data_IF_402486255841
#
_entry.id   IF_402486255841
#
_cell.length_a   1.000
_cell.length_b   1.000
_cell.length_c   1.000
_cell.angle_alpha   90.00
_cell.angle_beta   90.00
_cell.angle_gamma   90.00
#
_symmetry.space_group_name_H-M   'P 1'
#
loop_
_entity.id
_entity.type
_entity.pdbx_description
1 polymer ?
#
# COMPACT_ATOMS: atom_id res chain seq x y z
N UNK A 1 17.76 8.06 3.09
CA UNK A 1 16.55 7.95 1.80
C UNK A 1 15.48 7.56 2.75
N UNK A 2 14.48 8.84 1.82
CA UNK A 2 12.88 8.13 2.51
C UNK A 2 12.01 7.46 1.29
N UNK A 3 11.46 5.95 1.44
CA UNK A 3 10.80 5.17 0.71
C UNK A 3 9.40 5.10 1.51
N UNK A 4 8.28 5.91 0.89
CA UNK A 4 6.93 6.12 1.49
C UNK A 4 6.32 5.21 0.74
N UNK A 5 6.09 3.61 0.91
CA UNK A 5 4.87 2.89 0.24
C UNK A 5 3.55 2.73 0.07
N UNK A 6 2.90 3.96 0.67
CA UNK A 6 1.46 4.27 1.06
C UNK A 6 1.32 5.34 0.39
N UNK A 7 1.31 5.61 -0.42
CA UNK A 7 0.86 7.34 -1.31
C UNK A 7 -0.12 7.01 -1.91
N UNK A 8 -1.07 7.95 -2.10
CA UNK A 8 -2.50 8.04 -3.33
C UNK A 8 -2.13 9.26 -4.17
N UNK A 9 -2.73 8.58 -5.28
CA UNK A 9 -3.08 10.12 -6.47
C UNK A 9 -4.45 10.69 -6.26
N UNK A 10 -4.57 11.84 -7.25
CA UNK A 10 -5.77 12.43 -7.70
C UNK A 10 -6.82 12.40 -6.62
N UNK A 11 -7.98 12.44 -6.95
CA UNK A 11 -8.93 13.46 -6.30
C UNK A 11 -9.90 12.62 -5.18
N UNK A 12 -9.90 12.71 -3.58
CA UNK A 12 -10.71 11.61 -2.94
C UNK A 12 -12.13 12.11 -3.15
N UNK A 13 -13.15 12.10 -3.43
CA UNK A 13 -14.97 12.87 -3.93
C UNK A 13 -15.38 12.93 -2.54
N UNK A 14 -15.18 12.28 -1.27
CA UNK A 14 -15.77 12.44 -0.24
C UNK A 14 -15.12 13.19 1.10
N UNK A 15 -13.97 14.11 0.58
CA UNK A 15 -12.99 15.06 1.70
C UNK A 15 -12.40 15.31 0.37
N UNK A 16 -12.42 17.17 1.03
CA UNK A 16 -11.64 18.52 -0.25
C UNK A 16 -9.83 17.93 0.72
N UNK A 17 -9.16 17.17 -0.37
CA UNK A 17 -7.55 16.94 0.31
C UNK A 17 -6.75 18.22 -0.52
N UNK A 18 -5.91 18.75 0.39
CA UNK A 18 -5.33 20.19 -0.34
C UNK A 18 -3.99 19.77 -1.59
N UNK A 19 -3.78 18.36 -1.55
CA UNK A 19 -2.90 18.32 -2.86
C UNK A 19 -3.80 17.11 -3.68
N UNK A 20 -4.40 17.34 -4.22
CA UNK A 20 -5.33 16.36 -5.00
C UNK A 20 -4.57 16.73 -6.37
N UNK A 21 -3.62 17.54 -6.81
CA UNK A 21 -2.56 18.11 -8.05
C UNK A 21 -1.28 17.32 -7.78
N UNK A 22 -1.18 16.45 -9.08
CA UNK A 22 0.22 16.03 -8.90
C UNK A 22 1.86 16.98 -8.65
N UNK A 23 1.04 18.13 -8.82
CA UNK A 23 2.67 19.32 -8.29
C UNK A 23 2.85 19.46 -7.15
N UNK A 24 1.77 19.83 -6.66
CA UNK A 24 1.40 20.30 -5.35
C UNK A 24 2.00 19.05 -3.99
N UNK A 25 1.19 17.51 -4.57
CA UNK A 25 1.60 16.31 -4.20
C UNK A 25 3.10 16.05 -3.78
N UNK A 26 3.67 16.19 -4.75
CA UNK A 26 5.17 16.08 -5.66
C UNK A 26 5.58 16.99 -4.82
N UNK A 27 5.26 18.13 -4.59
CA UNK A 27 5.90 19.08 -3.78
C UNK A 27 6.25 19.03 -2.18
N UNK A 28 5.07 18.66 -2.32
CA UNK A 28 4.41 18.31 -0.79
C UNK A 28 5.67 16.95 -0.07
N UNK A 29 5.73 16.24 -0.75
CA UNK A 29 6.38 14.42 -0.45
C UNK A 29 8.01 15.11 -0.45
N UNK A 30 8.51 16.17 -1.37
CA UNK A 30 10.16 16.73 -1.41
C UNK A 30 10.54 17.41 -0.21
N UNK A 31 8.98 18.38 0.42
CA UNK A 31 9.60 18.98 1.68
C UNK A 31 9.59 17.87 2.52
N UNK A 32 9.02 16.76 2.57
CA UNK A 32 8.74 15.95 3.78
C UNK A 32 10.09 14.97 3.77
N UNK A 33 11.06 15.24 2.66
CA UNK A 33 12.52 14.73 2.11
C UNK A 33 12.22 13.28 1.83
N UNK A 34 10.83 12.74 1.29
CA UNK A 34 10.56 11.21 0.72
C UNK A 34 11.43 11.59 -0.60
N UNK A 35 11.91 10.58 -0.68
CA UNK A 35 12.88 10.69 -2.30
C UNK A 35 12.14 9.45 -3.41
N UNK A 36 11.33 8.40 -3.22
CA UNK A 36 10.60 7.43 -3.97
C UNK A 36 9.45 7.42 -3.30
N UNK A 37 8.24 7.25 -4.11
CA UNK A 37 6.38 6.94 -3.25
C UNK A 37 6.12 5.95 -3.88
N UNK A 38 5.18 4.57 -3.85
CA UNK A 38 4.79 3.77 -4.02
C UNK A 38 3.39 4.50 -4.01
N UNK A 39 2.55 4.81 -5.49
CA UNK A 39 1.76 5.34 -5.62
C UNK A 39 0.54 4.54 -6.45
N UNK A 40 -0.63 4.90 -6.00
CA UNK A 40 -2.09 4.70 -6.72
C UNK A 40 -2.92 5.74 -7.09
N UNK A 41 -3.36 5.85 -7.71
CA UNK A 41 -4.75 5.98 -8.20
C UNK A 41 -6.21 6.14 -7.04
N UNK A 42 -6.63 7.47 -6.33
CA UNK A 42 -7.70 7.37 -5.57
C UNK A 42 -9.08 6.47 -6.99
N UNK A 43 -8.55 7.20 -7.76
CA UNK A 43 -9.72 6.43 -8.87
C UNK A 43 -9.92 5.33 -8.88
N UNK A 44 -8.93 4.39 -9.01
CA UNK A 44 -8.97 3.00 -9.21
C UNK A 44 -9.58 1.89 -7.55
N UNK A 45 -10.28 3.46 -7.24
CA UNK A 45 -11.33 2.09 -5.56
C UNK A 45 -12.73 2.48 -6.46
N UNK A 46 -13.14 3.14 -7.24
CA UNK A 46 -14.39 3.48 -7.65
C UNK A 46 -14.53 3.11 -9.13
N UNK A 47 -13.62 3.22 -10.27
CA UNK A 47 -13.76 3.46 -11.28
C UNK A 47 -14.21 2.15 -11.84
N UNK A 48 -14.87 1.63 -12.64
CA UNK A 48 -15.12 0.76 -13.01
C UNK A 48 -13.85 -0.04 -14.50
N UNK A 49 -13.96 1.42 -15.25
CA UNK A 49 -12.72 1.15 -16.16
C UNK A 49 -11.44 1.16 -15.62
N UNK A 50 -10.83 0.10 -15.35
CA UNK A 50 -9.20 -0.24 -14.13
C UNK A 50 -8.16 0.22 -15.42
N UNK A 51 -8.70 -0.60 -16.46
CA UNK A 51 -7.83 -0.17 -17.76
C UNK A 51 -7.28 1.09 -17.96
N UNK A 52 -8.29 1.90 -18.29
CA UNK A 52 -8.11 3.92 -18.10
C UNK A 52 -6.88 4.32 -16.90
N UNK A 53 -7.92 3.85 -15.66
CA UNK A 53 -7.46 4.31 -14.55
C UNK A 53 -5.65 3.61 -14.63
N UNK A 54 -5.55 2.96 -15.21
CA UNK A 54 -4.05 2.32 -15.02
C UNK A 54 -3.23 2.96 -16.00
N UNK A 55 -3.93 3.94 -16.77
CA UNK A 55 -3.11 4.12 -18.07
C UNK A 55 -2.42 5.64 -17.57
N UNK A 56 -3.64 6.02 -17.05
CA UNK A 56 -3.23 7.58 -16.65
C UNK A 56 -2.84 7.18 -14.86
N UNK A 57 -2.53 6.00 -14.63
CA UNK A 57 -1.04 6.08 -13.56
C UNK A 57 -0.47 6.11 -13.81
N UNK A 58 -0.02 5.29 -15.12
CA UNK A 58 1.52 5.47 -15.51
C UNK A 58 2.06 6.48 -15.92
N UNK A 59 1.25 7.45 -17.01
CA UNK A 59 1.39 8.52 -17.53
C UNK A 59 1.89 9.88 -16.06
N UNK A 60 0.83 9.64 -14.84
CA UNK A 60 1.24 10.38 -13.69
C UNK A 60 2.36 10.06 -12.98
N UNK A 61 3.22 9.02 -13.15
CA UNK A 61 4.40 8.88 -12.76
C UNK A 61 5.54 9.16 -13.40
N UNK A 62 5.05 9.41 -14.65
CA UNK A 62 6.45 10.33 -15.45
C UNK A 62 6.63 11.65 -15.03
N UNK A 63 8.26 12.03 -15.28
CA UNK A 63 9.18 12.87 -13.85
C UNK A 63 8.78 14.52 -15.11
N UNK A 64 8.25 15.17 -15.15
CA UNK A 64 8.58 16.28 -15.86
C UNK A 64 9.52 17.07 -15.58
N UNK A 65 10.02 17.82 -16.71
CA UNK A 65 11.46 18.74 -16.34
C UNK A 65 11.00 19.92 -15.26
N UNK A 66 12.08 20.16 -14.07
CA UNK A 66 11.80 20.89 -13.34
C UNK A 66 11.20 20.48 -12.23
N UNK A 67 10.21 19.53 -12.18
CA UNK A 67 9.67 18.88 -10.74
C UNK A 67 10.82 18.38 -9.90
N UNK A 68 10.39 18.34 -8.37
CA UNK A 68 10.76 18.13 -7.42
C UNK A 68 11.38 16.67 -7.59
N UNK A 69 12.44 16.13 -6.98
CA UNK A 69 12.89 15.14 -6.93
C UNK A 69 11.98 13.87 -6.38
N UNK A 70 10.89 13.57 -6.43
CA UNK A 70 10.16 12.27 -5.99
C UNK A 70 10.14 11.25 -6.86
N UNK A 71 10.51 10.08 -7.04
CA UNK A 71 10.41 9.35 -7.51
C UNK A 71 9.15 8.36 -7.60
N UNK A 72 8.03 8.43 -8.63
CA UNK A 72 7.08 7.49 -8.20
C UNK A 72 7.02 6.19 -9.03
N UNK A 73 6.59 5.10 -7.97
CA UNK A 73 6.75 3.71 -8.27
C UNK A 73 4.77 3.90 -8.62
N UNK A 74 4.54 3.03 -9.50
CA UNK A 74 3.29 2.78 -10.21
C UNK A 74 3.00 1.58 -9.27
N UNK A 75 1.74 1.42 -8.82
CA UNK A 75 1.01 0.20 -8.46
C UNK A 75 -0.49 -0.13 -8.84
N UNK A 76 -0.80 -1.03 -9.62
CA UNK A 76 -2.07 -0.64 -10.50
C UNK A 76 -3.31 -1.18 -9.62
N UNK A 77 -4.23 -1.22 -10.37
CA UNK A 77 -5.37 -1.71 -9.49
C UNK A 77 -6.20 -2.69 -10.39
N UNK A 78 -6.33 -3.68 -9.48
CA UNK A 78 -7.13 -4.87 -10.54
C UNK A 78 -8.28 -4.73 -9.30
N UNK A 79 -9.73 -5.40 -10.28
CA UNK A 79 -11.20 -5.50 -9.14
C UNK A 79 -11.28 -7.16 -9.53
N UNK A 80 -11.42 -8.42 -9.04
CA UNK A 80 -11.62 -9.35 -9.55
C UNK A 80 -12.73 -9.80 -10.00
N UNK A 81 -14.07 -8.43 -9.33
CA UNK A 81 -15.31 -8.81 -9.45
C UNK A 81 -16.01 -8.12 -11.06
N UNK A 82 -15.02 -7.86 -11.15
CA UNK A 82 -15.56 -6.92 -12.65
C UNK A 82 -15.30 -7.99 -13.51
N UNK A 83 -15.93 -7.85 -14.91
CA UNK A 83 -15.56 -8.66 -16.30
C UNK A 83 -13.73 -8.40 -16.49
N UNK A 84 -13.58 -9.34 -17.08
CA UNK A 84 -12.43 -8.69 -17.87
C UNK A 84 -10.91 -8.69 -16.97
N UNK A 85 -11.08 -8.66 -15.38
CA UNK A 85 -9.98 -8.49 -14.66
C UNK A 85 -8.86 -9.28 -15.35
N UNK A 86 -8.88 -10.13 -15.80
CA UNK A 86 -7.75 -11.07 -16.53
C UNK A 86 -6.74 -10.09 -17.23
N UNK A 87 -7.79 -9.80 -18.21
CA UNK A 87 -6.82 -8.08 -19.15
C UNK A 87 -6.45 -7.36 -18.68
N UNK A 88 -6.96 -6.66 -17.40
CA UNK A 88 -6.84 -5.88 -17.19
C UNK A 88 -5.15 -5.85 -16.20
N UNK A 89 -5.37 -7.22 -15.48
CA UNK A 89 -3.83 -7.73 -15.14
C UNK A 89 -2.71 -8.02 -16.04
N UNK A 90 -3.26 -8.66 -17.50
CA UNK A 90 -2.19 -8.58 -18.43
C UNK A 90 -1.80 -7.29 -18.43
N UNK A 91 -2.50 -6.34 -18.51
CA UNK A 91 -2.29 -5.13 -19.35
C UNK A 91 -1.41 -4.55 -18.14
N UNK A 92 -1.46 -4.47 -16.74
CA UNK A 92 -0.43 -3.78 -15.78
C UNK A 92 0.75 -4.84 -16.34
N UNK A 93 0.87 -6.35 -16.25
CA UNK A 93 1.84 -6.66 -16.29
C UNK A 93 2.46 -6.50 -17.82
N UNK A 94 2.19 -6.76 -18.83
CA UNK A 94 2.88 -6.51 -20.34
C UNK A 94 2.63 -5.58 -21.18
N UNK A 95 1.99 -4.36 -21.05
CA UNK A 95 1.75 -3.39 -21.73
C UNK A 95 2.74 -2.13 -20.62
N UNK A 96 2.00 -2.16 -19.16
CA UNK A 96 2.47 -1.09 -18.65
C UNK A 96 3.37 -1.35 -17.48
N UNK A 97 4.31 -2.86 -17.70
CA UNK A 97 5.43 -3.08 -17.03
C UNK A 97 4.97 -2.89 -15.43
N UNK A 98 4.08 -2.83 -14.71
CA UNK A 98 4.14 -2.82 -13.52
C UNK A 98 4.86 -3.73 -12.61
N UNK A 99 5.16 -3.38 -11.86
CA UNK A 99 5.98 -4.38 -10.45
C UNK A 99 5.18 -4.89 -9.54
N UNK A 100 3.97 -4.15 -9.14
CA UNK A 100 2.76 -4.53 -8.03
C UNK A 100 1.54 -3.92 -8.46
N UNK A 101 0.70 -4.11 -7.71
CA UNK A 101 -0.90 -3.82 -7.33
C UNK A 101 -1.08 -3.68 -5.75
N UNK A 102 -2.24 -2.62 -6.03
CA UNK A 102 -2.92 -2.45 -4.80
C UNK A 102 -4.18 -2.61 -5.04
N UNK A 103 -4.75 -3.44 -3.95
CA UNK A 103 -6.06 -4.05 -4.15
C UNK A 103 -7.03 -3.02 -2.86
N UNK A 104 -8.47 -3.22 -3.00
CA UNK A 104 -9.14 -2.48 -2.08
C UNK A 104 -10.22 -3.36 -2.35
N UNK A 105 -10.31 -4.87 -1.32
CA UNK A 105 -11.39 -5.55 -1.25
C UNK A 105 -12.78 -5.12 -0.82
N UNK A 106 -12.72 -4.65 0.38
CA UNK A 106 -14.12 -4.00 0.91
C UNK A 106 -14.30 -3.14 -0.29
N UNK A 107 -13.94 -2.06 -0.88
CA UNK A 107 -14.35 -1.08 -1.68
C UNK A 107 -14.89 -1.79 -3.20
N UNK A 108 -14.19 -3.05 -3.39
CA UNK A 108 -14.48 -3.93 -4.57
C UNK A 108 -15.66 -4.85 -4.20
N UNK A 109 -16.08 -4.74 -3.47
CA UNK A 109 -17.13 -5.64 -2.92
C UNK A 109 -16.70 -7.20 -3.22
N UNK A 110 -15.42 -7.78 -2.44
CA UNK A 110 -14.83 -8.95 -2.41
C UNK A 110 -14.55 -9.31 -1.07
N UNK A 111 -14.09 -10.25 -0.63
CA UNK A 111 -13.26 -10.73 0.97
C UNK A 111 -12.34 -11.37 0.42
N UNK A 112 -11.51 -11.76 1.39
CA UNK A 112 -10.55 -12.48 1.58
C UNK A 112 -10.71 -14.02 0.98
N UNK A 113 -12.07 -14.56 1.83
CA UNK A 113 -12.57 -15.74 1.62
C UNK A 113 -13.12 -16.02 0.57
N UNK A 114 -13.15 -15.24 -0.67
CA UNK A 114 -13.49 -15.38 -1.40
C UNK A 114 -12.93 -15.97 -2.87
N UNK A 115 -13.54 -17.28 -3.34
CA UNK A 115 -12.39 -17.96 -4.50
C UNK A 115 -11.61 -17.17 -5.65
N UNK A 116 -12.35 -15.56 -5.88
CA UNK A 116 -11.99 -14.81 -6.81
C UNK A 116 -10.91 -14.05 -6.12
N UNK A 117 -10.68 -13.54 -4.65
CA UNK A 117 -9.10 -13.03 -4.07
C UNK A 117 -7.97 -14.21 -4.18
N UNK A 118 -8.45 -15.50 -3.78
CA UNK A 118 -7.72 -16.42 -4.39
C UNK A 118 -7.04 -16.65 -5.28
N UNK A 119 -7.71 -16.99 -6.58
CA UNK A 119 -7.46 -16.59 -8.22
C UNK A 119 -6.68 -15.08 -8.10
N UNK A 120 -7.26 -14.13 -7.78
CA UNK A 120 -6.25 -12.94 -8.36
C UNK A 120 -4.68 -13.27 -7.88
N UNK A 121 -4.89 -13.39 -6.69
CA UNK A 121 -3.31 -13.36 -5.16
C UNK A 121 -2.50 -13.94 -6.08
N UNK A 122 -3.01 -15.78 -6.59
CA UNK A 122 -2.69 -16.60 -7.69
C UNK A 122 -2.07 -15.88 -8.64
N UNK A 123 -2.49 -15.14 -9.16
CA UNK A 123 -2.46 -14.81 -11.16
C UNK A 123 -1.14 -13.21 -10.48
N UNK A 124 -1.34 -12.89 -9.71
CA UNK A 124 -0.65 -11.92 -9.30
C UNK A 124 0.84 -12.61 -8.90
N UNK A 125 1.11 -13.80 -8.14
CA UNK A 125 2.15 -14.34 -7.22
C UNK A 125 2.88 -14.86 -8.14
N UNK A 126 1.98 -15.36 -9.68
CA UNK A 126 2.52 -15.83 -10.87
C UNK A 126 3.28 -15.16 -11.50
N UNK A 127 2.65 -13.71 -11.72
CA UNK A 127 3.47 -12.39 -12.76
C UNK A 127 4.41 -11.76 -11.49
N UNK A 128 5.05 -12.89 -10.76
CA UNK A 128 5.93 -11.75 -9.89
C UNK A 128 5.41 -10.30 -9.20
N UNK A 129 4.32 -9.92 -9.47
CA UNK A 129 3.87 -8.78 -8.90
C UNK A 129 3.94 -8.70 -7.48
N UNK A 130 4.01 -7.74 -6.71
CA UNK A 130 4.07 -7.41 -5.26
C UNK A 130 2.82 -6.54 -5.22
N UNK A 131 2.35 -7.44 -4.39
CA UNK A 131 0.59 -6.80 -3.95
C UNK A 131 0.44 -6.00 -2.32
N UNK A 132 0.15 -4.48 -2.81
CA UNK A 132 -0.13 -4.20 -1.55
C UNK A 132 -1.76 -4.37 -1.49
N UNK A 133 -2.63 -4.74 -0.27
CA UNK A 133 -3.66 -4.86 0.38
C UNK A 133 -4.45 -3.85 1.58
N UNK A 134 -5.05 -3.16 0.94
CA UNK A 134 -5.57 -1.82 1.73
C UNK A 134 -6.61 -2.38 2.86
N UNK A 135 -6.65 -2.65 3.67
CA UNK A 135 -7.62 -2.91 4.93
C UNK A 135 -8.48 -2.09 5.42
N UNK A 136 -8.36 -1.04 5.53
CA UNK A 136 -9.20 0.36 5.32
C UNK A 136 -8.53 1.57 4.68
N UNK A 137 -9.45 3.04 3.75
CA UNK A 137 -8.74 4.03 3.32
C UNK A 137 -9.30 5.17 4.55
N UNK A 138 -10.25 5.34 5.32
CA UNK A 138 -10.37 6.12 6.40
C UNK A 138 -11.13 5.59 7.46
N UNK A 139 -11.02 5.83 8.89
CA UNK A 139 -11.61 5.64 9.76
C UNK A 139 -13.21 5.63 9.81
N UNK A 140 -13.58 4.77 10.51
CA UNK A 140 -15.32 3.92 9.97
C UNK A 140 -15.87 5.26 10.73
N UNK A 141 -15.64 6.12 12.01
CA UNK A 141 -16.10 7.28 12.63
C UNK A 141 -16.16 8.63 11.65
N UNK A 142 -14.91 8.64 10.87
CA UNK A 142 -14.37 9.70 9.52
C UNK A 142 -15.10 9.46 8.32
N UNK A 143 -15.50 8.59 7.68
CA UNK A 143 -16.33 8.00 6.63
C UNK A 143 -17.22 9.23 5.90
N UNK A 144 -17.57 9.39 4.95
CA UNK A 144 -18.49 10.31 4.75
C UNK A 144 -19.77 9.51 4.61
N UNK A 145 -21.12 9.66 5.21
CA UNK A 145 -22.36 8.86 5.10
C UNK A 145 -22.35 8.07 3.90
N UNK A 146 -22.17 8.87 2.46
CA UNK A 146 -22.44 8.11 1.50
C UNK A 146 -21.78 6.99 0.79
N UNK A 147 -20.45 6.63 2.00
CA UNK A 147 -19.24 5.78 1.31
C UNK A 147 -18.96 5.10 2.78
N UNK A 148 -19.69 4.57 3.45
CA UNK A 148 -19.26 3.60 4.42
C UNK A 148 -18.81 2.04 4.08
N UNK A 149 -17.64 1.89 4.21
CA UNK A 149 -16.72 0.71 4.11
C UNK A 149 -16.03 0.07 4.68
N UNK A 150 -16.36 -1.32 5.57
CA UNK A 150 -16.16 -1.95 6.72
C UNK A 150 -14.38 -1.87 6.30
N UNK A 151 -13.65 -2.24 7.65
CA UNK A 151 -12.46 -2.74 7.14
C UNK A 151 -12.10 -4.02 6.57
N UNK A 152 -11.23 -4.83 5.68
CA UNK A 152 -11.00 -6.11 5.52
C UNK A 152 -11.01 -7.03 6.98
N UNK A 153 -11.54 -8.02 6.51
CA UNK A 153 -11.47 -9.02 7.84
C UNK A 153 -10.19 -9.95 7.35
N UNK A 154 -9.43 -9.96 7.78
CA UNK A 154 -7.57 -10.03 7.65
C UNK A 154 -8.17 -11.94 8.17
N UNK A 155 -8.81 -12.46 8.80
CA UNK A 155 -8.80 -14.07 9.33
C UNK A 155 -8.26 -14.75 7.85
N UNK A 156 -8.73 -14.87 6.88
CA UNK A 156 -8.02 -15.88 5.81
C UNK A 156 -6.92 -15.76 5.33
N UNK A 157 -6.36 -14.38 5.76
CA UNK A 157 -4.82 -14.02 5.11
C UNK A 157 -4.19 -15.12 5.32
N UNK A 158 -3.56 -15.39 6.55
CA UNK A 158 -2.67 -16.16 6.92
C UNK A 158 -2.57 -17.55 6.12
N UNK A 159 -3.79 -18.26 6.12
CA UNK A 159 -4.13 -18.87 5.25
C UNK A 159 -3.95 -19.59 3.49
N UNK A 160 -4.29 -18.18 3.14
CA UNK A 160 -4.03 -17.83 1.71
C UNK A 160 -2.42 -17.62 1.34
N UNK A 161 -1.61 -16.52 1.82
CA UNK A 161 -0.30 -16.54 2.20
C UNK A 161 0.67 -18.12 2.18
N UNK A 162 0.00 -19.17 3.03
CA UNK A 162 0.65 -20.39 3.10
C UNK A 162 0.23 -20.87 1.94
N UNK A 163 -0.72 -20.90 1.64
CA UNK A 163 -0.79 -21.96 0.09
C UNK A 163 -0.11 -20.90 -1.38
N UNK A 164 0.21 -19.59 -1.26
CA UNK A 164 0.70 -19.00 -2.19
C UNK A 164 2.17 -18.50 -1.95
N UNK A 165 3.10 -19.58 -1.72
CA UNK A 165 4.69 -19.66 -1.33
C UNK A 165 5.38 -18.16 -2.34
N UNK A 166 5.08 -17.72 -3.29
CA UNK A 166 5.05 -16.85 -4.41
C UNK A 166 5.05 -15.88 -4.16
N UNK A 167 3.76 -15.39 -3.36
CA UNK A 167 3.35 -14.10 -3.17
C UNK A 167 3.92 -13.23 -2.10
N UNK A 168 4.48 -12.19 -2.52
CA UNK A 168 4.79 -11.28 -1.63
C UNK A 168 4.12 -9.50 -1.24
N UNK A 169 3.40 -9.43 -0.09
CA UNK A 169 2.08 -8.48 -0.07
C UNK A 169 2.68 -7.50 1.08
N UNK A 170 2.49 -6.66 1.36
CA UNK A 170 2.08 -5.61 2.01
C UNK A 170 0.64 -5.32 2.45
N UNK A 171 0.15 -5.34 3.88
CA UNK A 171 -0.66 -5.03 4.16
C UNK A 171 -1.01 -3.49 5.02
N UNK A 172 -1.68 -2.60 4.08
CA UNK A 172 -2.03 -1.21 4.54
C UNK A 172 -3.42 -0.99 5.21
N UNK A 173 -2.32 0.54 6.43
CA UNK A 173 -3.88 0.87 7.02
C UNK A 173 -4.05 -0.14 8.27
N UNK A 174 -3.57 -1.26 8.27
CA UNK A 174 -3.87 -1.97 9.75
C UNK A 174 -3.82 -1.27 10.59
N UNK A 175 -4.93 -1.19 11.69
CA UNK A 175 -4.54 -0.81 12.86
C UNK A 175 -3.94 -1.47 13.95
N UNK A 176 -3.36 -0.99 15.40
CA UNK A 176 -2.83 -1.56 16.02
C UNK A 176 -3.95 -2.60 16.63
N UNK A 177 -4.85 -2.44 16.36
CA UNK A 177 -6.30 -3.80 16.93
C UNK A 177 -6.06 -5.30 15.98
N UNK A 178 -5.67 -5.49 15.20
CA UNK A 178 -5.85 -6.56 14.90
C UNK A 178 -4.84 -7.50 15.21
N UNK A 179 -5.90 -8.25 15.51
CA UNK A 179 -5.17 -9.78 16.76
C UNK A 179 -3.83 -10.17 16.44
N UNK A 180 -3.00 -10.64 17.29
CA UNK A 180 -1.81 -10.96 17.05
C UNK A 180 -1.89 -12.11 16.32
N UNK A 181 -2.74 -13.51 16.51
CA UNK A 181 -2.63 -14.31 15.92
C UNK A 181 -3.13 -14.53 14.23
N UNK A 182 -3.34 -13.21 14.06
CA UNK A 182 -3.11 -13.16 12.66
C UNK A 182 -1.70 -12.54 12.43
N UNK A 183 -1.68 -11.33 12.80
CA UNK A 183 -0.02 -10.44 12.51
C UNK A 183 1.11 -11.56 12.14
N UNK A 184 1.00 -12.13 13.45
CA UNK A 184 2.53 -12.62 14.05
C UNK A 184 2.55 -13.93 12.46
N UNK A 185 1.76 -14.84 12.39
CA UNK A 185 1.98 -15.73 11.29
C UNK A 185 2.44 -15.62 10.03
N UNK A 186 1.29 -14.38 9.72
CA UNK A 186 1.71 -13.09 8.27
C UNK A 186 3.49 -12.92 8.23
N UNK A 187 3.42 -12.19 9.62
CA UNK A 187 5.37 -11.51 9.45
C UNK A 187 6.45 -13.08 9.31
N UNK A 188 5.85 -14.04 10.46
CA UNK A 188 6.54 -15.06 10.33
C UNK A 188 6.86 -15.31 8.78
N UNK A 189 6.16 -15.59 7.76
CA UNK A 189 6.22 -15.94 6.38
C UNK A 189 7.45 -15.00 5.76
N UNK A 190 8.12 -14.35 6.44
CA UNK A 190 8.72 -13.34 5.79
C UNK A 190 8.26 -12.32 4.32
N UNK A 191 6.92 -12.49 4.28
CA UNK A 191 6.65 -12.32 3.26
C UNK A 191 5.69 -11.13 2.67
N UNK A 192 5.35 -10.71 3.95
CA UNK A 192 4.25 -10.15 4.23
C UNK A 192 4.44 -8.91 5.11
N UNK A 193 4.89 -7.77 4.76
CA UNK A 193 5.07 -6.37 5.19
C UNK A 193 3.74 -5.54 5.36
N UNK A 194 4.12 -4.53 6.75
CA UNK A 194 3.36 -3.88 7.34
C UNK A 194 3.47 -2.27 6.95
N UNK A 195 2.50 -1.18 6.86
CA UNK A 195 2.92 -0.33 6.84
C UNK A 195 2.36 0.07 8.44
N UNK A 196 2.51 1.35 9.33
CA UNK A 196 2.14 2.06 10.60
C UNK A 196 1.50 2.84 9.96
N UNK A 197 0.63 3.43 9.10
CA UNK A 197 -0.24 4.79 9.05
C UNK A 197 -1.08 5.09 9.69
N UNK A 198 -2.20 3.62 10.43
CA UNK A 198 -2.99 3.69 10.90
C UNK A 198 -2.85 3.17 12.82
N UNK A 199 -1.54 2.94 13.01
CA UNK A 199 -1.37 2.32 14.01
C UNK A 199 -1.19 3.74 15.40
N UNK A 200 -1.61 3.73 16.06
CA UNK A 200 -2.05 4.91 17.27
C UNK A 200 -1.88 4.19 18.73
N UNK A 201 -2.07 5.37 19.56
CA UNK A 201 -1.40 4.99 20.90
C UNK A 201 -0.18 5.10 21.61
N UNK A 202 0.21 5.55 22.68
CA UNK A 202 1.39 5.62 23.05
C UNK A 202 2.02 4.12 22.83
N UNK A 203 3.33 4.20 22.98
CA UNK A 203 4.22 3.52 22.34
C UNK A 203 3.42 2.42 20.61
N UNK A 204 2.62 2.58 20.33
CA UNK A 204 1.60 1.94 19.54
C UNK A 204 2.80 0.95 18.65
N UNK A 205 3.36 1.64 18.01
CA UNK A 205 4.84 1.36 17.15
C UNK A 205 5.40 0.65 17.05
N UNK A 206 5.91 0.79 18.71
CA UNK A 206 7.08 0.05 19.49
C UNK A 206 6.23 -1.11 19.76
N UNK A 207 5.17 -1.19 20.17
CA UNK A 207 4.60 -2.47 20.60
C UNK A 207 4.39 -3.70 19.08
N UNK A 208 4.16 -2.77 18.40
CA UNK A 208 3.32 -3.46 16.93
C UNK A 208 4.65 -3.79 15.98
N UNK A 209 5.95 -3.39 16.30
CA UNK A 209 7.03 -4.09 15.94
C UNK A 209 7.38 -4.90 16.90
N UNK A 210 7.43 -4.68 18.02
CA UNK A 210 7.37 -6.13 18.92
C UNK A 210 6.85 -7.10 18.11
N UNK A 211 5.84 -7.22 18.04
CA UNK A 211 4.42 -8.36 16.73
C UNK A 211 4.98 -9.10 15.82
N UNK A 212 5.78 -8.07 14.97
CA UNK A 212 5.88 -8.16 13.28
C UNK A 212 6.97 -8.67 13.09
N UNK A 213 8.41 -7.59 14.03
CA UNK A 213 9.71 -7.40 13.72
C UNK A 213 9.66 -6.09 13.08
N UNK A 214 11.20 -5.74 13.04
CA UNK A 214 11.14 -4.34 12.52
C UNK A 214 11.35 -4.60 11.11
N UNK A 215 11.75 -5.65 10.56
CA UNK A 215 12.35 -6.34 9.16
C UNK A 215 10.77 -5.76 7.97
N UNK A 216 9.41 -6.66 8.83
CA UNK A 216 8.41 -6.29 8.03
C UNK A 216 7.73 -5.33 8.64
N UNK A 217 8.27 -3.82 8.87
CA UNK A 217 8.25 -3.01 8.96
C UNK A 217 8.06 -1.76 7.42
N UNK A 218 7.16 -1.21 7.01
CA UNK A 218 7.48 -0.45 5.72
C UNK A 218 7.32 1.12 6.07
N UNK A 219 7.48 2.11 5.61
CA UNK A 219 7.17 3.70 6.36
C UNK A 219 6.26 3.62 4.90
N UNK A 220 4.97 4.18 5.46
CA UNK A 220 3.80 4.47 4.81
C UNK A 220 3.20 5.39 5.28
N UNK A 221 2.93 6.34 4.60
CA UNK A 221 2.27 7.70 5.59
C UNK A 221 0.60 8.11 5.29
N UNK A 222 0.36 6.98 4.08
CA UNK A 222 -0.92 7.33 3.93
C UNK A 222 -1.29 8.71 3.30
N UNK A 223 -0.60 9.15 2.88
CA UNK A 223 -0.64 10.71 2.30
C UNK A 223 -1.29 10.61 0.84
N UNK A 224 -2.13 11.35 0.41
CA UNK A 224 -2.66 12.56 1.15
C UNK A 224 -3.48 12.53 2.40
N UNK A 225 -4.18 11.73 2.82
CA UNK A 225 -5.34 11.35 3.70
C UNK A 225 -4.56 11.22 5.05
N UNK A 226 -3.48 11.47 4.89
CA UNK A 226 -2.77 11.65 6.48
C UNK A 226 -1.31 12.63 5.98
N UNK A 227 -1.00 12.89 7.22
CA UNK A 227 0.38 13.87 6.47
C UNK A 227 1.52 13.19 6.98
N UNK A 228 2.95 13.17 6.16
CA UNK A 228 3.78 12.19 5.94
C UNK A 228 4.26 12.57 7.77
N UNK A 229 4.65 13.62 8.39
CA UNK A 229 5.15 14.04 9.18
C UNK A 229 4.37 13.12 10.77
N UNK A 230 3.33 12.45 10.33
CA UNK A 230 2.65 11.91 11.54
C UNK A 230 3.31 10.58 11.66
N UNK A 231 3.81 9.51 10.23
CA UNK A 231 4.68 8.57 10.14
C UNK A 231 5.96 9.11 10.37
N UNK A 232 6.28 9.97 10.32
CA UNK A 232 7.88 10.53 10.81
C UNK A 232 7.47 10.11 11.89
N UNK A 233 6.89 11.07 12.69
CA UNK A 233 6.87 11.61 14.21
C UNK A 233 6.76 10.05 15.14
N UNK A 234 5.76 9.02 14.63
CA UNK A 234 5.58 7.68 15.08
C UNK A 234 7.24 7.43 15.24
N UNK A 235 7.38 7.10 13.85
CA UNK A 235 9.26 6.36 13.92
C UNK A 235 10.01 7.27 15.05
N UNK A 236 10.41 8.54 15.02
CA UNK A 236 10.88 9.16 16.22
C UNK A 236 10.61 8.69 17.58
N UNK A 237 9.17 8.63 18.09
CA UNK A 237 9.14 8.32 19.46
C UNK A 237 8.36 6.65 19.82
N UNK A 238 9.21 5.48 18.52
CA UNK A 238 8.84 4.58 18.87
C UNK A 238 9.86 3.66 19.62
N UNK A 239 11.16 4.67 20.21
CA UNK A 239 11.86 3.71 21.00
C UNK A 239 13.27 2.91 19.98
N UNK A 240 13.07 2.77 18.78
CA UNK A 240 13.76 1.66 17.77
C UNK A 240 14.87 2.21 17.98
N UNK A 241 16.31 1.46 17.42
CA UNK A 241 17.70 1.70 17.45
C UNK A 241 17.32 2.57 15.89
N UNK A 242 18.55 3.37 16.24
CA UNK A 242 18.92 4.25 14.83
C UNK A 242 18.89 3.11 13.37
N UNK A 243 19.51 2.38 13.51
CA UNK A 243 19.60 1.55 12.07
C UNK A 243 18.06 1.08 11.93
N UNK A 244 17.47 0.64 13.08
CA UNK A 244 15.83 -0.03 12.45
C UNK A 244 14.86 0.97 12.08
N UNK A 245 14.92 2.27 12.28
CA UNK A 245 14.51 3.28 11.83
C UNK A 245 14.79 3.89 10.45
N UNK A 246 16.10 3.70 10.43
CA UNK A 246 17.21 4.16 8.97
C UNK A 246 16.78 2.86 7.67
N UNK A 247 16.25 1.92 8.35
CA UNK A 247 16.08 0.70 7.35
C UNK A 247 14.84 0.65 7.09
N UNK A 248 13.91 0.92 8.42
CA UNK A 248 12.48 0.96 7.95
C UNK A 248 11.90 2.22 7.13
N UNK A 249 12.85 3.28 7.64
CA UNK A 249 12.90 4.78 6.38
C UNK A 249 13.05 4.26 4.82
N UNK A 250 14.13 4.03 4.78
CA UNK A 250 14.89 3.17 3.48
C UNK A 250 14.15 1.89 2.51
N UNK A 251 13.45 1.48 3.20
CA UNK A 251 12.59 0.16 2.76
C UNK A 251 13.31 -0.74 2.61
N UNK A 252 14.70 -1.12 3.44
CA UNK A 252 14.67 -2.03 3.66
C UNK A 252 16.25 -2.24 2.60
N UNK A 253 16.32 -1.33 1.53
CA UNK A 253 16.61 -1.26 0.65
C UNK A 253 16.47 -1.47 -0.75
N UNK A 254 15.45 -2.38 -0.73
CA UNK A 254 14.94 -3.20 -2.19
C UNK A 254 13.28 -2.32 -2.50
N UNK A 255 12.75 -1.73 -1.43
CA UNK A 255 11.65 -0.94 -1.77
C UNK A 255 11.85 0.11 -2.58
N UNK A 256 12.69 0.81 -2.87
CA UNK A 256 13.14 1.72 -3.50
C UNK A 256 13.43 1.48 -4.92
N UNK A 257 12.90 0.31 -5.13
CA UNK A 257 12.78 -0.39 -6.65
C UNK A 257 12.14 -1.11 -6.75
N UNK A 258 10.97 -1.26 -6.11
CA UNK A 258 9.83 -2.29 -5.88
C UNK A 258 10.31 -4.05 -6.30
N UNK A 259 11.62 -4.35 -5.75
CA UNK A 259 12.06 -5.98 -6.13
C UNK A 259 11.64 -6.84 -5.16
N UNK A 260 11.40 -6.35 -3.83
CA UNK A 260 11.60 -7.30 -2.96
C UNK A 260 12.83 -8.17 -2.65
N UNK A 261 13.15 -8.03 -1.02
CA UNK A 261 14.56 -8.48 -0.80
C UNK A 261 15.22 -10.17 -1.57
N UNK A 262 14.33 -10.77 -2.33
CA UNK A 262 14.45 -12.21 -2.89
C UNK A 262 14.07 -11.96 -4.21
N UNK A 263 14.66 -10.49 -4.89
CA UNK A 263 14.23 -10.89 -6.31
C UNK A 263 15.43 -10.77 -7.01
N UNK A 264 16.17 -11.79 -6.88
CA UNK A 264 17.44 -11.34 -7.98
C UNK A 264 17.21 -11.87 -9.91
#
# INVERSE_FOLDING_TARGET
MIVDTNVHLGHWPFRLLPWDNLTDLRSRLAHAKVNVAWVALFEGVWHRDLREVNRRLVRACEHPPGAPDVRFLPLGTVNPVLPGWREVLRDCVEVHRLRGLRLYPAYHGYTLADPLAEELLTAAAEAKLFVQLVVKLEDERTQHPLCQVPAVDLRPLPDLVARLPQLRLQVLNASGTVPEEIVVPLARSQRVWFDFAMVEGVLGLANFAEQVGTEQLLFGSHFPLFYPESALGKLKEAALADEQVAAIRAGHGWAAELRGPHAG
#
